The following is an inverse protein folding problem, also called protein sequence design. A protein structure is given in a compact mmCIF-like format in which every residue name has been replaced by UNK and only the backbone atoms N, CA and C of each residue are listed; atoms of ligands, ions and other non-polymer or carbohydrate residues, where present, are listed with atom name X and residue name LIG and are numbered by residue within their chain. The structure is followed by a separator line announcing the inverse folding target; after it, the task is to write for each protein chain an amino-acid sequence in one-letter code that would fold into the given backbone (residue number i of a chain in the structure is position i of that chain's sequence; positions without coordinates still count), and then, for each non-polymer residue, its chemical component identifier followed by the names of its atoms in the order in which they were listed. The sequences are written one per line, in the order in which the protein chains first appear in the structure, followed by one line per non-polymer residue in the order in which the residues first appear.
data_IF_616900915562
#
_entry.id   IF_616900915562
#
_cell.length_a   1.000
_cell.length_b   1.000
_cell.length_c   1.000
_cell.angle_alpha   90.00
_cell.angle_beta   90.00
_cell.angle_gamma   90.00
#
_symmetry.space_group_name_H-M   'P 1'
#
loop_
_entity.id
_entity.type
_entity.pdbx_description
1 polymer ?
#
# COMPACT_ATOMS: atom_id res chain seq x y z
N UNK A 1 22.89 33.11 -15.72
CA UNK A 1 23.22 32.01 -15.51
C UNK A 1 24.44 31.58 -14.86
N UNK A 2 24.48 30.74 -13.77
CA UNK A 2 25.53 30.95 -12.84
C UNK A 2 26.19 29.51 -13.56
N UNK A 3 27.41 28.83 -13.30
CA UNK A 3 28.10 27.66 -13.77
C UNK A 3 27.53 26.67 -13.23
N UNK A 4 27.26 25.39 -13.55
CA UNK A 4 27.00 23.97 -13.16
C UNK A 4 28.53 24.04 -12.74
N UNK A 5 28.54 23.26 -11.48
CA UNK A 5 29.54 22.80 -10.58
C UNK A 5 29.74 21.34 -11.17
N UNK A 6 28.18 20.64 -10.57
CA UNK A 6 28.42 19.38 -10.05
C UNK A 6 27.07 19.13 -11.08
N UNK A 7 26.47 17.36 -11.51
CA UNK A 7 25.34 16.76 -10.96
C UNK A 7 25.81 15.57 -10.98
N UNK A 8 24.51 15.21 -9.67
CA UNK A 8 24.55 14.02 -9.45
C UNK A 8 23.37 13.19 -9.97
N UNK A 9 23.46 11.61 -10.33
CA UNK A 9 22.34 10.95 -11.25
C UNK A 9 22.12 9.70 -10.12
N UNK A 10 20.88 10.58 -9.47
CA UNK A 10 20.15 9.52 -8.59
C UNK A 10 18.73 8.47 -9.35
N UNK A 11 19.19 7.09 -9.32
CA UNK A 11 18.46 5.89 -10.12
C UNK A 11 18.50 5.03 -8.67
N UNK A 12 17.76 3.97 -8.66
CA UNK A 12 17.64 2.56 -8.20
C UNK A 12 19.04 2.01 -8.56
N UNK A 13 19.57 1.30 -7.88
CA UNK A 13 20.73 0.20 -8.15
C UNK A 13 20.39 -1.21 -8.42
N UNK A 14 19.24 -1.32 -8.60
CA UNK A 14 18.83 -2.81 -9.11
C UNK A 14 17.14 -2.03 -9.72
N UNK A 15 16.92 -2.89 -10.77
CA UNK A 15 16.15 -3.03 -11.71
C UNK A 15 15.69 -4.49 -12.20
N UNK A 16 14.15 -4.57 -12.44
CA UNK A 16 13.37 -5.24 -13.41
C UNK A 16 13.87 -4.93 -14.66
N UNK A 17 14.19 -6.30 -15.13
CA UNK A 17 14.22 -6.53 -16.53
C UNK A 17 12.43 -5.72 -17.42
N UNK A 18 12.66 -4.90 -18.14
CA UNK A 18 11.81 -4.10 -18.92
C UNK A 18 10.37 -3.46 -17.67
N UNK A 19 11.24 -3.19 -16.65
CA UNK A 19 10.33 -2.36 -15.73
C UNK A 19 10.49 -1.10 -16.33
N UNK A 20 9.77 0.20 -15.32
CA UNK A 20 10.05 1.39 -15.75
C UNK A 20 11.06 1.93 -14.75
N UNK A 21 11.99 2.16 -15.21
CA UNK A 21 13.24 2.96 -13.85
C UNK A 21 13.09 4.75 -13.83
N UNK A 22 13.00 5.88 -13.20
CA UNK A 22 12.63 7.03 -13.23
C UNK A 22 14.84 7.26 -12.62
N UNK A 23 15.33 7.81 -14.25
CA UNK A 23 16.12 8.10 -14.02
C UNK A 23 15.92 9.90 -13.32
N UNK A 24 16.94 10.75 -12.47
CA UNK A 24 16.91 11.96 -11.85
C UNK A 24 18.48 12.57 -12.04
N UNK A 25 18.51 13.51 -12.47
CA UNK A 25 19.51 14.67 -12.53
C UNK A 25 19.23 15.62 -10.97
N UNK A 26 20.10 15.44 -10.35
CA UNK A 26 20.65 16.54 -9.01
C UNK A 26 21.51 17.63 -9.60
N UNK A 27 21.26 18.83 -9.96
CA UNK A 27 22.36 19.49 -10.65
C UNK A 27 22.66 21.19 -9.65
N UNK A 28 23.76 21.29 -9.22
CA UNK A 28 24.65 22.77 -8.42
C UNK A 28 25.24 23.16 -9.20
N UNK A 29 24.70 24.49 -9.05
CA UNK A 29 23.78 24.85 -8.09
C UNK A 29 22.29 24.81 -8.48
N UNK A 30 21.12 24.65 -7.98
CA UNK A 30 19.94 24.18 -8.08
C UNK A 30 19.23 25.36 -8.50
N UNK A 31 19.49 26.22 -8.84
CA UNK A 31 18.57 27.08 -9.51
C UNK A 31 19.54 27.89 -10.78
N UNK A 32 19.96 26.43 -11.86
CA UNK A 32 20.66 26.75 -12.96
C UNK A 32 19.56 26.12 -14.14
N UNK A 33 18.50 27.49 -14.70
CA UNK A 33 17.93 27.95 -15.21
C UNK A 33 18.11 27.43 -16.89
N UNK A 34 17.97 26.86 -17.52
CA UNK A 34 17.91 26.36 -19.07
C UNK A 34 18.98 25.60 -19.11
N UNK A 35 19.16 24.35 -18.18
CA UNK A 35 19.95 23.45 -18.28
C UNK A 35 19.49 22.34 -19.20
N UNK A 36 20.37 21.81 -20.45
CA UNK A 36 19.57 20.61 -21.14
C UNK A 36 20.56 19.66 -20.59
N UNK A 37 19.80 18.46 -20.64
CA UNK A 37 19.94 16.77 -20.01
C UNK A 37 20.40 16.53 -20.93
N UNK A 38 21.57 15.44 -21.20
CA UNK A 38 22.19 14.13 -21.95
C UNK A 38 22.11 12.87 -21.37
N UNK A 39 20.92 11.89 -21.87
CA UNK A 39 21.25 10.55 -21.31
C UNK A 39 21.77 9.45 -22.24
N UNK A 40 22.70 9.12 -21.76
CA UNK A 40 22.94 7.60 -22.18
C UNK A 40 22.81 6.48 -21.47
N UNK A 41 22.47 5.53 -22.01
CA UNK A 41 21.50 4.27 -21.25
C UNK A 41 22.39 2.60 -22.18
N UNK A 42 22.94 2.24 -21.30
CA UNK A 42 23.88 0.72 -21.73
C UNK A 42 24.75 1.23 -22.71
N UNK A 43 25.10 0.51 -23.96
CA UNK A 43 25.85 1.08 -24.97
C UNK A 43 25.42 1.83 -26.10
N UNK A 44 24.28 2.64 -25.95
CA UNK A 44 23.49 3.49 -26.74
C UNK A 44 24.39 4.91 -27.30
N UNK A 45 24.95 4.96 -28.40
CA UNK A 45 25.63 5.99 -28.73
C UNK A 45 25.09 7.52 -28.70
N UNK A 46 23.85 7.33 -29.04
CA UNK A 46 23.08 8.50 -29.31
C UNK A 46 22.41 8.89 -27.93
N UNK A 47 22.48 10.09 -27.51
CA UNK A 47 21.69 10.58 -26.10
C UNK A 47 20.64 10.94 -26.04
N UNK A 48 19.51 10.28 -25.44
CA UNK A 48 18.05 11.10 -24.89
C UNK A 48 18.32 12.14 -24.52
N UNK A 49 17.81 13.61 -25.37
CA UNK A 49 17.64 15.09 -25.06
C UNK A 49 16.31 15.32 -24.01
N UNK A 50 16.46 15.59 -22.96
CA UNK A 50 15.92 16.03 -22.05
C UNK A 50 16.03 17.58 -21.51
N UNK A 51 14.93 18.75 -21.31
CA UNK A 51 14.58 19.91 -20.51
C UNK A 51 14.10 19.65 -18.92
N UNK A 52 13.46 18.25 -19.04
CA UNK A 52 13.49 18.03 -17.46
C UNK A 52 14.69 17.22 -17.14
N UNK A 53 14.79 17.48 -15.62
CA UNK A 53 16.08 16.92 -15.03
C UNK A 53 15.20 15.68 -14.67
N UNK A 54 14.20 14.72 -15.08
CA UNK A 54 14.27 13.60 -15.19
C UNK A 54 13.55 12.43 -16.51
N UNK A 55 14.03 11.24 -16.78
CA UNK A 55 13.88 10.30 -17.46
C UNK A 55 13.17 9.43 -17.19
N UNK A 56 12.05 9.20 -17.47
CA UNK A 56 11.66 7.57 -17.30
C UNK A 56 11.71 6.52 -19.04
N UNK A 57 12.45 5.66 -18.28
CA UNK A 57 13.00 4.49 -19.37
C UNK A 57 12.77 3.16 -18.78
N UNK A 58 12.92 2.13 -19.75
CA UNK A 58 12.83 0.78 -19.60
C UNK A 58 14.29 0.06 -19.96
N UNK A 59 14.77 -1.01 -19.28
CA UNK A 59 16.33 -1.73 -19.82
C UNK A 59 15.48 -2.70 -19.97
N UNK A 60 15.89 -3.45 -21.10
CA UNK A 60 15.55 -4.43 -22.18
C UNK A 60 16.40 -5.77 -21.51
N UNK A 61 17.97 -5.07 -21.53
CA UNK A 61 18.68 -5.97 -21.14
C UNK A 61 19.27 -6.74 -19.16
N UNK A 62 18.85 -7.93 -19.37
CA UNK A 62 19.58 -8.17 -18.31
C UNK A 62 21.07 -8.70 -17.97
N UNK A 63 21.19 -7.52 -16.45
CA UNK A 63 23.15 -7.23 -16.49
C UNK A 63 23.48 -6.04 -16.03
N UNK A 64 24.40 -5.63 -15.40
CA UNK A 64 24.72 -4.22 -15.43
C UNK A 64 24.85 -3.35 -16.83
N UNK A 65 23.76 -2.29 -16.64
CA UNK A 65 23.76 -1.01 -17.31
C UNK A 65 24.34 0.05 -17.33
N UNK A 66 24.98 0.64 -17.72
CA UNK A 66 25.66 1.70 -17.49
C UNK A 66 24.90 2.95 -17.85
N UNK A 67 25.02 3.75 -16.81
CA UNK A 67 23.59 4.67 -17.43
C UNK A 67 24.32 6.32 -16.70
N UNK A 68 24.52 7.02 -17.98
CA UNK A 68 25.18 8.28 -17.76
C UNK A 68 23.77 9.25 -17.90
N UNK A 69 24.52 10.80 -17.36
CA UNK A 69 23.85 11.65 -17.46
C UNK A 69 24.73 13.15 -17.60
N UNK A 70 24.55 13.51 -18.51
CA UNK A 70 25.24 15.12 -18.63
C UNK A 70 24.15 16.30 -18.64
N UNK A 71 24.64 17.06 -17.62
CA UNK A 71 23.92 18.11 -17.63
C UNK A 71 25.03 19.44 -18.63
N UNK A 72 23.93 20.01 -19.61
CA UNK A 72 25.22 21.33 -19.89
C UNK A 72 24.28 22.57 -19.73
N UNK A 73 24.49 23.96 -19.22
CA UNK A 73 24.51 24.92 -19.85
C UNK A 73 24.98 25.58 -20.38
N UNK A 74 24.51 27.41 -21.34
CA UNK A 74 25.33 27.49 -22.26
C UNK A 74 26.64 28.02 -21.45
N UNK A 75 27.28 27.78 -19.97
CA UNK A 75 28.63 28.03 -19.95
C UNK A 75 29.72 27.11 -19.45
N UNK A 76 28.48 25.97 -18.98
CA UNK A 76 29.59 24.56 -18.65
C UNK A 76 28.90 23.69 -18.90
N UNK A 77 29.55 21.93 -18.44
CA UNK A 77 28.80 20.71 -18.81
C UNK A 77 29.58 19.94 -17.69
N UNK A 78 28.56 18.94 -17.09
CA UNK A 78 28.79 18.33 -16.12
C UNK A 78 28.36 17.05 -16.27
N UNK A 79 28.86 16.36 -15.86
CA UNK A 79 28.57 14.50 -16.19
C UNK A 79 28.69 13.70 -15.15
N UNK A 80 28.00 12.59 -14.48
CA UNK A 80 27.47 12.25 -13.72
C UNK A 80 27.38 10.38 -14.90
N UNK A 81 27.96 9.13 -13.90
CA UNK A 81 27.56 7.78 -14.39
C UNK A 81 27.32 6.94 -13.52
N UNK A 82 26.35 5.60 -13.56
CA UNK A 82 26.16 5.41 -12.48
C UNK A 82 25.26 3.56 -13.06
N UNK A 83 26.17 2.85 -12.23
CA UNK A 83 25.75 1.24 -13.13
C UNK A 83 24.57 0.75 -11.99
N UNK A 84 23.03 0.23 -12.77
CA UNK A 84 21.80 -0.62 -12.64
C UNK A 84 22.73 -1.38 -13.14
N UNK A 85 21.92 -2.58 -11.88
CA UNK A 85 21.82 -4.11 -12.08
C UNK A 85 20.63 -4.64 -12.39
N UNK A 86 20.25 -5.11 -13.69
CA UNK A 86 19.01 -5.57 -14.23
C UNK A 86 18.79 -7.00 -14.02
N UNK A 87 17.64 -7.08 -13.66
CA UNK A 87 17.67 -8.72 -13.61
C UNK A 87 16.34 -8.67 -13.73
N UNK A 88 15.91 -10.55 -14.55
CA UNK A 88 14.27 -11.33 -14.72
C UNK A 88 13.52 -11.10 -13.65
N UNK A 89 14.53 -11.69 -12.46
CA UNK A 89 13.28 -11.98 -11.13
C UNK A 89 14.57 -11.86 -9.92
N UNK A 90 13.73 -10.95 -8.85
CA UNK A 90 14.06 -10.70 -7.49
C UNK A 90 13.09 -10.51 -6.63
N UNK A 91 12.97 -10.91 -5.56
CA UNK A 91 12.52 -10.28 -4.58
C UNK A 91 12.66 -8.80 -3.66
N UNK A 92 11.65 -8.11 -3.18
CA UNK A 92 12.03 -7.10 -2.94
C UNK A 92 11.35 -6.99 -1.51
N UNK A 93 11.71 -6.43 -0.46
CA UNK A 93 11.48 -6.63 1.39
C UNK A 93 11.48 -5.46 1.71
N UNK A 94 10.36 -4.95 2.17
CA UNK A 94 10.27 -2.85 2.73
C UNK A 94 10.39 -3.20 4.25
N UNK A 95 11.72 -2.29 4.25
CA UNK A 95 12.50 -2.34 5.79
C UNK A 95 11.85 -0.92 6.51
N UNK A 96 11.89 -1.22 7.58
CA UNK A 96 11.99 0.68 8.48
C UNK A 96 12.84 0.66 9.53
N UNK A 97 13.01 1.81 10.17
CA UNK A 97 14.01 1.92 11.03
C UNK A 97 13.36 2.25 11.95
N UNK A 98 14.11 2.12 13.16
CA UNK A 98 13.65 3.26 14.70
C UNK A 98 13.50 4.18 14.58
N UNK A 99 12.91 5.41 14.68
CA UNK A 99 13.20 6.81 15.05
C UNK A 99 14.34 7.54 15.58
N UNK A 100 14.96 6.51 16.05
CA UNK A 100 16.60 6.88 16.70
C UNK A 100 17.28 7.29 15.52
N UNK A 101 17.53 6.28 13.95
CA UNK A 101 18.30 7.08 12.85
C UNK A 101 17.54 7.77 12.22
N UNK A 102 16.65 8.34 12.39
CA UNK A 102 16.10 9.87 11.46
C UNK A 102 16.70 11.09 12.00
N UNK A 103 17.30 10.93 13.45
CA UNK A 103 18.18 12.22 14.00
C UNK A 103 19.54 12.42 13.55
N UNK A 104 19.89 10.91 12.54
CA UNK A 104 20.91 11.38 12.13
C UNK A 104 21.21 11.08 10.79
N UNK A 105 19.88 11.22 9.89
CA UNK A 105 20.06 11.12 8.47
C UNK A 105 20.24 12.50 7.83
N UNK A 106 21.25 12.69 7.43
CA UNK A 106 21.53 13.97 6.38
C UNK A 106 20.77 13.98 5.48
N UNK A 107 20.25 13.32 5.09
CA UNK A 107 19.42 12.91 3.74
C UNK A 107 20.25 13.27 2.43
N UNK A 108 21.91 12.77 2.34
CA UNK A 108 23.01 12.61 1.23
C UNK A 108 22.92 10.96 0.88
N UNK A 109 22.85 10.67 -0.25
CA UNK A 109 23.24 9.35 -0.90
C UNK A 109 24.12 8.93 -0.34
N UNK A 110 25.47 9.80 -0.01
CA UNK A 110 27.00 8.62 -0.03
C UNK A 110 25.98 8.08 1.58
N UNK A 111 25.41 8.78 2.60
CA UNK A 111 25.37 8.50 3.79
C UNK A 111 24.43 6.85 3.92
N UNK A 112 23.39 6.93 2.88
CA UNK A 112 21.91 6.15 2.35
C UNK A 112 22.92 4.65 1.77
N UNK A 113 23.78 4.73 1.16
CA UNK A 113 24.40 3.79 0.60
C UNK A 113 25.25 2.94 1.90
N UNK A 114 25.88 3.81 2.64
CA UNK A 114 27.04 3.37 4.36
C UNK A 114 26.18 2.43 4.86
N UNK A 115 25.03 3.26 5.17
CA UNK A 115 23.76 2.56 5.97
C UNK A 115 23.51 1.45 5.48
N UNK A 116 23.13 1.67 4.22
CA UNK A 116 22.73 0.61 3.31
C UNK A 116 23.63 -1.00 3.20
N UNK A 117 24.59 -0.79 2.97
CA UNK A 117 26.57 -1.34 3.30
C UNK A 117 25.82 -2.21 4.64
N UNK A 118 25.83 -1.32 5.78
CA UNK A 118 26.44 -1.80 7.30
C UNK A 118 24.71 -3.07 7.20
N UNK A 119 23.71 -2.62 7.05
CA UNK A 119 22.27 -3.43 7.11
C UNK A 119 22.47 -4.96 6.63
N UNK A 120 22.97 -4.54 5.05
CA UNK A 120 23.18 -5.87 3.96
C UNK A 120 24.49 -7.00 4.60
N UNK A 121 25.53 -6.21 5.58
CA UNK A 121 25.93 -7.24 6.36
C UNK A 121 25.91 -7.74 7.56
N UNK A 122 24.86 -7.15 8.05
CA UNK A 122 24.59 -7.90 9.34
C UNK A 122 23.59 -8.49 8.91
N UNK A 123 22.62 -8.30 8.08
CA UNK A 123 22.41 -9.42 7.47
C UNK A 123 22.53 -10.79 7.45
N UNK A 124 23.37 -10.80 5.96
CA UNK A 124 24.04 -11.66 5.90
C UNK A 124 24.91 -12.52 6.89
N UNK A 125 25.43 -11.92 7.51
CA UNK A 125 26.01 -12.84 9.09
C UNK A 125 25.13 -13.56 9.86
N UNK A 126 23.90 -12.80 10.26
CA UNK A 126 22.74 -13.07 10.63
C UNK A 126 21.85 -14.70 10.17
N UNK A 127 22.08 -14.30 8.67
CA UNK A 127 20.79 -15.18 8.20
C UNK A 127 22.14 -16.40 7.25
N UNK A 128 23.35 -16.39 7.27
CA UNK A 128 24.15 -17.11 6.21
C UNK A 128 23.96 -16.78 4.86
N UNK A 129 23.18 -15.68 4.30
CA UNK A 129 22.83 -15.68 3.14
C UNK A 129 23.81 -14.64 2.51
N UNK A 130 24.44 -15.49 1.53
CA UNK A 130 25.89 -14.65 0.65
C UNK A 130 25.54 -13.21 0.35
N UNK A 131 26.28 -12.36 0.83
CA UNK A 131 26.42 -10.37 0.68
C UNK A 131 26.10 -10.25 -0.47
N UNK A 132 26.55 -10.70 -1.51
CA UNK A 132 26.24 -10.78 -2.97
C UNK A 132 24.51 -10.98 -3.22
N UNK A 133 23.85 -11.92 -3.16
CA UNK A 133 23.00 -11.81 -3.41
C UNK A 133 21.74 -10.67 -2.21
N UNK A 134 22.24 -9.97 -1.48
CA UNK A 134 21.62 -9.31 -0.45
C UNK A 134 21.70 -7.76 -1.24
N UNK A 135 21.10 -6.58 -1.34
CA UNK A 135 21.00 -5.47 -1.82
C UNK A 135 20.31 -4.36 -0.50
N UNK A 136 20.58 -3.61 0.35
CA UNK A 136 19.75 -3.08 0.85
C UNK A 136 19.71 -1.39 0.32
N UNK A 137 18.89 -0.94 0.15
CA UNK A 137 18.41 0.41 -0.82
C UNK A 137 17.94 1.27 0.74
N UNK A 138 18.57 2.25 0.87
CA UNK A 138 18.03 3.54 1.80
C UNK A 138 17.38 4.94 1.01
N UNK A 139 16.09 4.58 1.18
CA UNK A 139 15.04 5.85 0.46
C UNK A 139 15.67 7.50 0.92
N UNK A 140 15.37 8.36 -0.16
CA UNK A 140 15.52 9.64 0.86
C UNK A 140 14.59 10.11 1.82
N UNK A 141 14.69 11.06 2.20
CA UNK A 141 13.65 11.43 3.26
C UNK A 141 12.90 11.01 4.55
N UNK A 142 12.33 11.51 4.99
CA UNK A 142 11.68 11.29 6.55
C UNK A 142 10.46 10.71 6.35
N UNK A 143 9.88 9.86 7.17
CA UNK A 143 11.19 8.43 8.44
C UNK A 143 11.38 8.30 7.51
N UNK A 144 12.83 7.66 7.73
CA UNK A 144 14.22 6.36 7.22
C UNK A 144 13.52 5.28 6.77
N UNK A 145 13.35 5.02 5.96
CA UNK A 145 12.69 3.72 5.23
C UNK A 145 13.97 3.36 3.92
N UNK A 146 14.02 1.38 3.77
CA UNK A 146 14.59 0.91 2.81
C UNK A 146 13.57 -0.05 2.24
N UNK A 147 14.52 -0.30 0.98
CA UNK A 147 14.13 -1.32 0.16
C UNK A 147 15.19 -2.99 0.11
N UNK A 148 14.70 -3.94 0.64
CA UNK A 148 15.76 -5.34 0.61
C UNK A 148 15.60 -6.12 -0.58
N UNK A 149 17.01 -5.87 -1.49
CA UNK A 149 16.78 -6.58 -2.65
C UNK A 149 17.02 -7.96 -2.07
N UNK A 150 15.92 -8.97 -2.52
CA UNK A 150 17.13 -10.79 -2.65
C UNK A 150 17.34 -10.96 -3.82
N UNK A 151 18.24 -11.24 -4.39
CA UNK A 151 18.77 -11.32 -5.29
C UNK A 151 19.01 -13.10 -5.97
N UNK A 152 18.51 -13.68 -7.31
CA UNK A 152 19.18 -15.14 -6.98
C UNK A 152 20.63 -15.07 -7.31
N UNK A 153 21.24 -16.22 -6.58
CA UNK A 153 22.45 -16.80 -6.42
C UNK A 153 22.62 -16.78 -8.42
N UNK A 154 24.09 -16.35 -8.75
CA UNK A 154 24.52 -16.28 -10.06
C UNK A 154 25.07 -17.57 -10.45
N UNK A 155 24.41 -17.93 -11.24
CA UNK A 155 25.09 -19.29 -11.89
C UNK A 155 24.40 -19.47 -13.75
N UNK A 156 25.13 -19.54 -14.30
CA UNK A 156 24.52 -20.11 -15.72
C UNK A 156 24.04 -21.47 -16.06
N UNK A 157 23.39 -21.93 -14.32
CA UNK A 157 22.97 -23.20 -14.64
C UNK A 157 21.14 -22.96 -13.76
N UNK A 158 20.40 -23.19 -15.22
CA UNK A 158 18.84 -23.24 -14.28
C UNK A 158 18.37 -23.65 -13.59
N UNK A 159 17.49 -23.06 -12.23
CA UNK A 159 17.08 -23.34 -11.41
C UNK A 159 16.12 -22.63 -11.18
N UNK A 160 14.51 -22.53 -12.18
CA UNK A 160 13.55 -21.85 -11.75
C UNK A 160 12.94 -22.01 -10.67
N UNK A 161 12.14 -20.53 -9.56
CA UNK A 161 11.79 -20.42 -8.81
C UNK A 161 12.24 -21.16 -6.89
N UNK A 162 13.30 -21.99 -7.32
CA UNK A 162 13.54 -22.60 -5.91
C UNK A 162 14.88 -22.01 -4.84
N UNK A 163 15.19 -20.78 -5.52
CA UNK A 163 16.80 -20.47 -4.61
C UNK A 163 16.47 -19.52 -3.78
N UNK A 164 15.65 -18.36 -4.21
CA UNK A 164 15.35 -16.77 -3.61
C UNK A 164 14.36 -17.51 -2.45
N UNK A 165 13.31 -18.82 -2.24
CA UNK A 165 12.39 -18.53 -1.55
C UNK A 165 13.36 -19.28 -0.18
N UNK A 166 14.32 -19.55 -1.20
CA UNK A 166 15.02 -20.65 1.04
C UNK A 166 15.23 -19.82 1.85
N UNK A 167 15.59 -18.37 1.00
CA UNK A 167 16.64 -17.34 1.65
C UNK A 167 15.90 -16.32 2.67
N UNK A 168 14.67 -15.85 2.08
CA UNK A 168 13.55 -15.18 2.57
C UNK A 168 12.85 -15.80 3.77
N UNK A 169 12.75 -16.95 4.37
CA UNK A 169 12.21 -17.24 5.51
C UNK A 169 12.85 -17.34 6.85
N UNK A 170 14.51 -17.08 6.58
CA UNK A 170 15.64 -16.73 7.40
C UNK A 170 15.83 -15.30 7.86
N UNK A 171 15.48 -14.31 6.49
CA UNK A 171 15.17 -13.19 6.79
C UNK A 171 14.01 -12.88 7.49
N UNK A 172 13.10 -13.17 7.27
CA UNK A 172 12.05 -12.73 8.16
C UNK A 172 12.05 -13.13 9.22
N UNK A 173 12.56 -14.34 9.52
CA UNK A 173 13.25 -14.77 10.85
C UNK A 173 14.32 -13.96 11.55
N UNK A 174 15.01 -13.91 11.05
CA UNK A 174 16.16 -12.75 11.99
C UNK A 174 15.45 -11.04 12.09
N UNK A 175 14.55 -10.59 11.20
CA UNK A 175 13.89 -9.23 11.44
C UNK A 175 12.26 -10.01 12.61
N UNK A 176 12.27 -10.73 12.59
CA UNK A 176 11.08 -11.03 13.58
C UNK A 176 11.68 -11.20 15.31
N UNK A 177 12.78 -12.47 15.02
CA UNK A 177 13.44 -11.92 16.59
C UNK A 177 14.22 -10.80 16.71
N UNK A 178 14.07 -9.63 16.12
CA UNK A 178 14.99 -8.33 16.34
C UNK A 178 16.18 -8.39 16.19
N UNK A 179 17.05 -9.61 15.31
CA UNK A 179 18.43 -9.62 15.87
C UNK A 179 19.22 -8.24 14.87
N UNK A 180 18.38 -7.82 13.56
CA UNK A 180 18.70 -6.98 13.04
C UNK A 180 18.81 -5.79 13.83
N UNK A 181 19.95 -5.16 14.62
CA UNK A 181 20.32 -3.96 15.02
C UNK A 181 21.92 -3.54 14.75
N UNK A 182 22.25 -2.18 14.78
CA UNK A 182 23.40 -1.82 14.64
C UNK A 182 23.25 0.03 15.91
N UNK A 183 24.29 0.10 16.25
CA UNK A 183 24.64 1.05 17.43
C UNK A 183 25.28 2.73 16.51
N UNK A 184 24.54 3.28 16.70
CA UNK A 184 25.26 4.26 16.49
C UNK A 184 26.03 5.79 17.03
N UNK A 185 26.75 6.58 16.18
CA UNK A 185 27.74 7.28 17.50
C UNK A 185 26.75 7.66 18.25
N UNK A 186 27.18 7.95 19.82
CA UNK A 186 26.33 8.36 21.04
C UNK A 186 25.75 7.31 21.91
N UNK A 187 25.94 5.82 21.18
CA UNK A 187 25.05 4.90 22.17
C UNK A 187 23.93 4.59 21.97
N UNK A 188 23.22 5.47 20.64
CA UNK A 188 21.90 4.44 20.84
C UNK A 188 21.70 3.58 19.54
N UNK A 189 20.87 2.67 20.06
CA UNK A 189 20.87 1.59 19.09
C UNK A 189 20.01 1.60 18.60
N UNK A 190 20.09 1.13 17.10
CA UNK A 190 18.91 1.36 15.78
C UNK A 190 18.61 0.16 15.66
N UNK A 191 17.03 0.19 15.64
CA UNK A 191 16.83 -1.23 15.27
C UNK A 191 16.15 -1.22 13.93
N UNK A 192 16.39 -2.36 12.47
CA UNK A 192 15.74 -2.29 11.89
C UNK A 192 14.72 -3.27 11.58
N UNK A 193 13.54 -3.36 10.87
CA UNK A 193 12.18 -4.16 11.51
C UNK A 193 12.02 -4.05 9.95
N UNK A 194 10.69 -5.28 9.63
CA UNK A 194 10.09 -5.03 8.31
C UNK A 194 8.79 -3.95 8.42
N UNK A 195 8.84 -3.22 6.98
CA UNK A 195 8.09 -1.71 7.53
C UNK A 195 6.48 -2.90 7.31
N UNK A 196 5.62 -2.29 8.17
CA UNK A 196 4.68 -2.83 7.65
C UNK A 196 3.76 -2.34 6.51
N UNK A 197 3.22 -3.23 5.50
CA UNK A 197 2.86 -2.56 3.93
C UNK A 197 1.97 -1.41 3.89
N UNK A 198 1.33 -1.57 5.19
CA UNK A 198 0.08 -0.35 5.63
C UNK A 198 0.77 1.25 6.06
N UNK A 199 2.17 0.78 6.97
CA UNK A 199 2.49 1.81 7.17
C UNK A 199 2.92 3.71 6.61
N UNK A 200 2.54 3.34 5.41
CA UNK A 200 2.80 4.02 4.58
C UNK A 200 1.47 5.17 4.27
N UNK A 201 0.36 4.33 5.04
CA UNK A 201 -1.01 4.95 4.93
C UNK A 201 -1.37 5.74 6.36
N UNK A 202 -0.33 5.77 7.54
CA UNK A 202 -0.75 6.18 8.69
C UNK A 202 0.16 7.95 8.50
N UNK A 203 0.62 8.11 7.21
CA UNK A 203 1.25 9.66 7.62
C UNK A 203 -0.40 9.89 7.16
N UNK A 204 -1.21 10.88 8.00
CA UNK A 204 -2.45 11.44 7.99
C UNK A 204 -3.81 10.46 8.22
N UNK A 205 -3.90 10.05 9.44
CA UNK A 205 -4.90 9.27 9.25
C UNK A 205 -6.50 9.44 8.40
N UNK A 206 -6.60 8.16 7.33
CA UNK A 206 -7.89 7.94 6.96
C UNK A 206 -7.79 8.57 5.23
N UNK A 207 -7.06 7.88 4.49
CA UNK A 207 -7.83 8.39 2.84
C UNK A 207 -9.43 9.21 2.72
N UNK A 208 -9.36 9.62 2.18
CA UNK A 208 -10.82 10.66 2.08
C UNK A 208 -11.99 9.55 1.92
N UNK A 209 -12.00 8.54 1.29
CA UNK A 209 -13.14 8.34 1.56
C UNK A 209 -13.61 7.13 2.73
N UNK A 210 -12.34 7.12 3.69
CA UNK A 210 -12.57 6.26 5.00
C UNK A 210 -13.31 7.12 5.83
N UNK A 211 -13.37 8.67 5.91
CA UNK A 211 -13.91 9.79 6.64
C UNK A 211 -15.78 10.02 5.81
N UNK A 212 -15.25 9.83 4.86
CA UNK A 212 -16.67 9.78 3.90
C UNK A 212 -17.45 8.64 4.49
N UNK A 213 -17.08 7.50 4.62
CA UNK A 213 -18.04 6.47 5.46
C UNK A 213 -18.53 7.00 6.79
N UNK A 214 -17.16 7.43 7.38
CA UNK A 214 -17.36 7.37 9.13
C UNK A 214 -18.78 8.70 9.22
N UNK A 215 -18.34 9.69 8.25
CA UNK A 215 -19.15 10.88 8.50
C UNK A 215 -20.47 10.27 7.87
N UNK A 216 -20.73 10.04 7.26
CA UNK A 216 -22.22 9.53 6.61
C UNK A 216 -22.87 8.47 7.73
N UNK A 217 -22.27 7.10 8.56
CA UNK A 217 -22.85 6.74 9.01
C UNK A 217 -23.03 7.30 10.73
N UNK A 218 -21.96 8.64 10.79
CA UNK A 218 -23.02 9.84 12.24
C UNK A 218 -23.83 10.15 11.54
N UNK A 219 -24.28 10.77 10.32
CA UNK A 219 -25.18 11.55 9.72
C UNK A 219 -26.61 10.24 9.80
N UNK A 220 -25.90 9.00 9.98
CA UNK A 220 -27.48 7.80 9.45
C UNK A 220 -27.48 7.69 10.66
N UNK A 221 -26.87 7.83 12.08
CA UNK A 221 -27.24 7.34 13.04
C UNK A 221 -27.74 8.68 13.88
N UNK A 222 -27.39 9.79 13.60
CA UNK A 222 -28.25 11.13 13.61
C UNK A 222 -29.57 11.05 12.94
N UNK A 223 -29.71 10.86 12.02
CA UNK A 223 -30.92 10.92 11.20
C UNK A 223 -31.85 9.83 11.95
N UNK A 224 -31.61 8.64 11.83
CA UNK A 224 -32.66 7.52 12.91
C UNK A 224 -32.61 7.81 14.38
N UNK A 225 -31.96 8.11 14.61
CA UNK A 225 -31.72 8.96 16.49
C UNK A 225 -33.36 10.02 16.40
N UNK A 226 -33.03 10.83 15.73
CA UNK A 226 -34.37 11.85 15.44
C UNK A 226 -35.39 11.69 15.00
N UNK A 227 -35.43 10.67 13.67
CA UNK A 227 -36.86 9.49 13.72
C UNK A 227 -37.61 8.99 14.71
N UNK A 228 -37.07 8.34 15.60
CA UNK A 228 -37.36 7.75 16.38
C UNK A 228 -37.76 9.00 17.52
N UNK A 229 -37.05 9.81 17.59
CA UNK A 229 -37.39 10.93 19.06
C UNK A 229 -38.69 11.21 18.26
N UNK A 230 -39.04 11.99 17.21
CA UNK A 230 -39.85 12.31 16.23
C UNK A 230 -40.93 11.76 16.61
N UNK A 231 -41.16 10.12 15.91
CA UNK A 231 -41.79 9.26 16.10
C UNK A 231 -42.62 8.83 17.88
N UNK A 232 -41.56 8.95 18.72
CA UNK A 232 -42.43 8.98 20.32
C UNK A 232 -42.58 9.79 20.73
N UNK A 233 -42.78 11.31 20.35
CA UNK A 233 -43.31 12.23 20.85
C UNK A 233 -44.74 12.11 19.75
N UNK A 234 -45.04 11.94 18.44
CA UNK A 234 -45.74 11.83 18.35
C UNK A 234 -46.70 10.71 18.51
N UNK A 235 -46.19 9.44 19.28
CA UNK A 235 -47.30 8.96 20.16
C UNK A 235 -47.16 8.95 21.49
N UNK A 236 -47.06 10.12 21.98
CA UNK A 236 -47.09 10.96 23.16
C UNK A 236 -48.56 11.75 23.48
N UNK A 237 -49.32 11.77 22.88
CA UNK A 237 -50.67 12.64 22.83
C UNK A 237 -51.54 11.85 23.95
N UNK A 238 -51.23 12.27 25.42
CA UNK A 238 -51.95 11.54 26.55
C UNK A 238 -52.51 12.03 27.76
N UNK A 239 -51.03 12.42 28.42
CA UNK A 239 -50.66 12.97 29.74
C UNK A 239 -51.49 13.70 30.08
N UNK A 240 -52.74 13.86 30.18
CA UNK A 240 -53.69 15.24 30.93
C UNK A 240 -55.09 14.42 30.88
N UNK A 241 -55.12 13.65 31.90
CA UNK A 241 -55.90 12.98 32.78
C UNK A 241 -56.25 12.77 34.27
N UNK A 242 -55.15 13.79 34.94
CA UNK A 242 -54.69 13.23 36.77
C UNK A 242 -55.37 14.56 37.15
N UNK A 243 -56.11 15.59 36.79
CA UNK A 243 -56.19 17.13 37.91
C UNK A 243 -58.00 17.34 37.56
N UNK A 244 -58.63 15.95 36.96
CA UNK A 244 -60.07 16.77 37.32
C UNK A 244 -61.13 15.66 38.41
N UNK A 245 -60.56 14.86 38.70
CA UNK A 245 -60.42 13.85 40.01
C UNK A 245 -60.28 13.45 41.07
N UNK A 246 -59.86 14.24 42.30
CA UNK A 246 -59.79 14.15 43.34
C UNK A 246 -60.41 15.40 44.51
N UNK A 247 -61.83 14.89 44.38
CA UNK A 247 -62.52 15.54 45.27
C UNK A 247 -64.25 14.88 44.74
N UNK A 248 -63.99 13.66 45.37
CA UNK A 248 -64.95 13.01 45.96
C UNK A 248 -64.71 11.95 47.15
N UNK A 249 -65.29 11.41 47.81
CA UNK A 249 -65.23 9.81 48.72
C UNK A 249 -64.40 10.17 49.94
N UNK A 250 -64.81 10.84 50.79
CA UNK A 250 -64.58 10.72 52.10
C UNK A 250 -65.75 9.82 52.48
N UNK A 251 -65.31 9.26 53.34
CA UNK A 251 -66.08 7.36 53.55
C UNK A 251 -65.61 5.98 53.48
N UNK A 252 -64.41 5.49 54.07
CA UNK A 252 -64.20 5.17 55.57
C UNK A 252 -65.44 4.29 55.90
N UNK A 253 -65.07 3.14 55.67
CA UNK A 253 -65.62 1.63 56.76
C UNK A 253 -65.76 0.70 55.53
N UNK A 254 -65.46 -0.82 56.05
CA UNK A 254 -64.43 -1.55 57.61
C UNK A 254 -64.46 -3.05 56.79
N UNK A 255 -63.82 -3.61 57.51
CA UNK A 255 -64.09 -5.27 57.60
C UNK A 255 -64.28 -6.14 56.40
N UNK A 256 -63.06 -6.45 55.84
CA UNK A 256 -62.28 -8.04 55.99
C UNK A 256 -63.66 -9.05 56.58
N UNK A 257 -63.80 -10.49 56.15
CA UNK A 257 -63.43 -11.49 55.16
C UNK A 257 -63.88 -12.41 54.45
N UNK A 258 -63.89 -13.25 53.40
CA UNK A 258 -64.36 -14.10 53.27
C UNK A 258 -63.99 -15.35 51.94
N UNK A 259 -63.20 -16.04 52.21
CA UNK A 259 -63.39 -17.80 51.84
C UNK A 259 -63.25 -18.40 50.29
N UNK A 260 -62.84 -19.62 49.81
CA UNK A 260 -62.94 -20.16 48.82
C UNK A 260 -64.15 -20.33 48.02
N UNK A 261 -63.59 -20.54 46.52
CA UNK A 261 -63.70 -21.95 45.75
C UNK A 261 -63.30 -21.78 44.26
N UNK A 262 -62.95 -23.04 43.66
CA UNK A 262 -62.93 -23.80 42.69
C UNK A 262 -64.50 -23.71 41.97
N UNK A 263 -64.37 -24.51 41.04
CA UNK A 263 -64.02 -25.34 40.39
C UNK A 263 -64.23 -25.62 38.31
N UNK A 264 -63.38 -26.11 37.83
CA UNK A 264 -63.57 -26.80 36.67
C UNK A 264 -64.00 -26.46 35.45
N UNK A 265 -63.45 -27.49 34.16
CA UNK A 265 -64.27 -27.83 32.89
C UNK A 265 -64.64 -26.50 31.92
N UNK A 266 -64.57 -27.31 30.65
CA UNK A 266 -63.77 -28.15 30.07
C UNK A 266 -64.13 -28.17 28.42
N UNK A 267 -63.72 -28.92 27.24
CA UNK A 267 -64.10 -29.12 25.74
C UNK A 267 -63.66 -27.87 24.93
N UNK A 268 -62.57 -27.97 23.66
CA UNK A 268 -62.32 -29.11 22.53
C UNK A 268 -63.54 -29.29 21.13
N UNK A 269 -63.22 -28.73 20.50
CA UNK A 269 -63.29 -28.65 18.87
C UNK A 269 -62.83 -27.45 17.86
N UNK A 270 -62.65 -27.84 16.81
CA UNK A 270 -61.77 -29.10 15.91
C UNK A 270 -60.42 -28.10 15.03
N UNK A 271 -59.75 -28.92 14.32
CA UNK A 271 -60.20 -29.99 13.14
C UNK A 271 -60.16 -28.56 11.92
N UNK A 272 -59.47 -28.41 10.58
CA UNK A 272 -59.33 -29.19 9.53
C UNK A 272 -57.88 -28.85 8.85
N UNK A 273 -56.72 -28.92 8.66
CA UNK A 273 -55.91 -29.70 7.10
C UNK A 273 -56.48 -28.50 6.58
N UNK A 274 -55.54 -28.20 5.11
CA UNK A 274 -54.21 -29.05 4.58
C UNK A 274 -53.75 -28.70 3.91
N UNK A 275 -52.11 -28.84 3.14
CA UNK A 275 -51.40 -28.63 2.94
C UNK A 275 -51.16 -28.29 0.96
N UNK A 276 -50.24 -28.20 0.68
CA UNK A 276 -49.87 -28.54 -1.07
C UNK A 276 -49.61 -27.02 -1.98
N UNK A 277 -48.72 -26.84 -2.63
CA UNK A 277 -47.35 -28.25 -2.87
C UNK A 277 -46.13 -26.75 -3.58
N UNK A 278 -44.78 -27.99 -3.78
CA UNK A 278 -43.88 -27.14 -4.67
C UNK A 278 -43.73 -28.04 -5.35
N UNK A 279 -43.68 -27.09 -6.94
CA UNK A 279 -42.92 -27.93 -8.03
C UNK A 279 -42.37 -26.88 -8.75
N UNK A 280 -41.62 -26.83 -9.93
CA UNK A 280 -40.40 -26.87 -10.55
C UNK A 280 -40.87 -27.11 -12.12
N UNK A 281 -40.37 -25.63 -13.19
CA UNK A 281 -39.93 -26.30 -14.68
C UNK A 281 -39.75 -24.56 -14.71
N UNK A 282 -38.02 -24.26 -15.70
CA UNK A 282 -37.31 -24.58 -16.68
C UNK A 282 -38.10 -23.94 -17.98
N UNK A 283 -37.82 -23.03 -18.43
CA UNK A 283 -37.65 -23.47 -19.63
C UNK A 283 -36.98 -22.00 -20.59
N UNK A 284 -35.61 -21.84 -21.75
CA UNK A 284 -35.81 -20.72 -22.53
C UNK A 284 -34.85 -20.18 -22.10
N UNK A 285 -33.18 -20.00 -22.76
CA UNK A 285 -32.71 -19.46 -24.31
C UNK A 285 -33.57 -18.35 -24.80
N UNK A 286 -32.38 -17.32 -25.03
CA UNK A 286 -31.29 -17.41 -25.87
C UNK A 286 -30.73 -15.81 -25.11
N UNK A 287 -29.62 -15.29 -25.51
CA UNK A 287 -28.98 -15.71 -26.42
C UNK A 287 -27.03 -14.98 -25.94
N UNK A 288 -26.30 -14.94 -26.74
CA UNK A 288 -25.63 -15.25 -27.68
C UNK A 288 -24.63 -14.37 -29.04
N UNK A 289 -23.96 -13.47 -28.18
CA UNK A 289 -23.37 -12.29 -29.21
C UNK A 289 -21.76 -12.72 -28.73
N UNK A 290 -20.96 -13.46 -29.71
CA UNK A 290 -19.41 -13.35 -29.89
C UNK A 290 -19.31 -12.74 -31.05
N UNK A 291 -18.00 -11.55 -30.59
CA UNK A 291 -17.44 -10.96 -31.69
C UNK A 291 -16.11 -10.92 -32.25
N UNK A 292 -16.15 -11.91 -32.94
CA UNK A 292 -15.12 -12.31 -33.68
C UNK A 292 -15.00 -11.38 -34.60
N UNK A 293 -13.36 -10.32 -34.69
CA UNK A 293 -13.14 -9.62 -35.54
C UNK A 293 -11.90 -10.06 -36.73
N UNK A 294 -12.62 -10.88 -37.80
CA UNK A 294 -11.57 -11.82 -38.96
C UNK A 294 -10.48 -10.76 -39.28
N UNK A 295 -9.50 -11.20 -39.41
CA UNK A 295 -8.48 -10.75 -39.96
C UNK A 295 -8.90 -10.72 -41.32
N UNK A 296 -8.16 -9.60 -42.29
CA UNK A 296 -8.24 -9.49 -43.71
C UNK A 296 -7.07 -8.95 -44.45
N UNK A 297 -6.46 -9.98 -45.23
CA UNK A 297 -5.22 -9.82 -45.63
C UNK A 297 -4.71 -8.22 -46.46
N UNK A 298 -3.54 -7.75 -46.61
CA UNK A 298 -3.09 -7.13 -47.39
C UNK A 298 -2.04 -7.34 -47.91
N UNK A 299 -2.00 -8.45 -48.99
CA UNK A 299 -0.94 -8.11 -49.81
C UNK A 299 -1.10 -7.48 -51.19
N UNK A 300 0.12 -6.67 -51.45
CA UNK A 300 0.37 -5.54 -52.73
C UNK A 300 1.80 -5.95 -52.90
N UNK A 301 1.85 -5.73 -54.26
CA UNK A 301 2.93 -6.58 -54.81
C UNK A 301 4.19 -5.69 -55.25
N UNK A 302 5.48 -5.93 -54.92
CA UNK A 302 6.59 -5.53 -55.72
C UNK A 302 5.85 -4.60 -57.01
N UNK A 303 6.76 -3.30 -57.53
CA UNK A 303 7.76 -3.30 -58.97
C UNK A 303 7.88 -2.41 -58.17
N UNK A 304 9.47 -2.10 -59.16
CA UNK A 304 10.33 -1.62 -59.57
C UNK A 304 10.91 -0.36 -58.18
#
# INVERSE_FOLDING_TARGET
MSPLQEVHLEVVPIAGRNQEVNLSAVVLPADANLTVFYWWIGDDLQPTLTLRNSLLTRLPESGEVSVTVQAANGRSMVQDTRTVRVYDNFQVIPLSFSGNLDRFNPDIPEWRQDVGQLVTKILSKITGVPQESLVTVVKPGLPTTAELYVLPADSRAAARSVFADKHVPAILQAFSDKNVSFMMRGGLQVLVMLADPNAGYHGAAGGPGVWAVAVLFLITIMAAGSFILYKFKRKLPGSRSVYAQMHNEKEQEMTSPVNHSEDTQHIIQGEEFIDDDLDSQTLGNHSGVVLSINARELHSYLTS
#
